data_IF_477131631674
#
_entry.id   IF_477131631674
#
_cell.length_a   1.000
_cell.length_b   1.000
_cell.length_c   1.000
_cell.angle_alpha   90.00
_cell.angle_beta   90.00
_cell.angle_gamma   90.00
#
_symmetry.space_group_name_H-M   'P 1'
#
loop_
_entity.id
_entity.type
_entity.pdbx_description
1 polymer ?
#
# COMPACT_ATOMS: atom_id res chain seq x y z
N UNK A 1 32.36 23.17 -11.75
CA UNK A 1 33.14 22.69 -11.02
C UNK A 1 32.93 23.79 -9.67
N UNK A 2 32.47 24.06 -8.68
CA UNK A 2 32.36 24.86 -7.21
C UNK A 2 32.60 24.73 -6.36
N UNK A 3 33.62 24.83 -5.71
CA UNK A 3 34.26 24.30 -4.60
C UNK A 3 34.42 25.64 -3.22
N UNK A 4 34.23 25.69 -2.19
CA UNK A 4 33.90 26.82 -1.49
C UNK A 4 33.52 26.04 0.52
N UNK A 5 34.18 26.95 1.38
CA UNK A 5 34.70 26.35 2.62
C UNK A 5 33.00 27.20 3.48
N UNK A 6 32.03 27.87 2.71
CA UNK A 6 30.77 28.68 3.69
C UNK A 6 29.53 27.93 2.22
N UNK A 7 29.67 28.26 1.22
CA UNK A 7 28.35 28.74 0.30
C UNK A 7 28.94 28.44 -1.25
N UNK A 8 28.62 27.31 -1.47
CA UNK A 8 28.56 26.99 -2.94
C UNK A 8 27.52 27.03 -4.21
N UNK A 9 27.50 27.91 -5.42
CA UNK A 9 26.45 28.38 -5.81
C UNK A 9 26.93 27.88 -7.39
N UNK A 10 26.46 26.91 -8.28
CA UNK A 10 26.51 27.15 -9.68
C UNK A 10 25.47 27.05 -10.13
N UNK A 11 25.33 27.95 -11.10
CA UNK A 11 24.10 28.30 -12.50
C UNK A 11 24.81 27.98 -13.66
N UNK A 12 24.11 26.77 -14.21
CA UNK A 12 24.42 26.07 -15.55
C UNK A 12 23.52 26.19 -16.53
N UNK A 13 23.23 26.73 -17.73
CA UNK A 13 22.48 26.96 -18.87
C UNK A 13 23.14 26.54 -20.25
N UNK A 14 22.58 25.77 -20.70
CA UNK A 14 23.64 24.97 -22.33
C UNK A 14 22.05 25.06 -23.47
N UNK A 15 22.10 24.83 -24.44
CA UNK A 15 21.71 24.18 -25.65
C UNK A 15 21.68 22.25 -26.17
N UNK A 16 23.05 21.79 -24.91
CA UNK A 16 22.84 20.51 -25.17
C UNK A 16 22.83 20.08 -24.26
N UNK A 17 24.21 20.32 -23.60
CA UNK A 17 24.16 19.07 -22.07
C UNK A 17 24.81 20.32 -21.48
N UNK A 18 24.19 20.08 -20.14
CA UNK A 18 24.36 20.69 -18.76
C UNK A 18 25.08 20.01 -17.68
N UNK A 19 26.41 20.62 -17.16
CA UNK A 19 27.12 19.65 -15.88
C UNK A 19 27.25 20.50 -15.31
N UNK A 20 26.63 21.08 -13.76
CA UNK A 20 27.04 21.26 -12.16
C UNK A 20 28.05 20.27 -11.61
N UNK A 21 28.73 20.86 -10.62
CA UNK A 21 29.61 19.95 -9.57
C UNK A 21 29.44 20.98 -8.74
N UNK A 22 28.91 20.60 -7.46
CA UNK A 22 28.92 21.94 -6.64
C UNK A 22 29.46 20.75 -5.34
N UNK A 23 30.37 21.73 -4.32
CA UNK A 23 30.79 21.05 -3.28
C UNK A 23 31.30 21.83 -2.04
N UNK A 24 30.51 22.11 -0.41
CA UNK A 24 30.77 23.22 0.12
C UNK A 24 30.98 22.92 1.10
N UNK A 25 31.54 23.16 2.37
CA UNK A 25 31.46 22.51 3.78
C UNK A 25 30.33 23.15 4.51
N UNK A 26 29.27 24.16 4.13
CA UNK A 26 27.92 24.08 5.01
C UNK A 26 26.63 24.64 3.82
N UNK A 27 26.55 25.30 2.46
CA UNK A 27 25.58 25.22 2.12
C UNK A 27 26.09 24.79 0.23
N UNK A 28 26.00 23.95 0.22
CA UNK A 28 25.79 23.73 -1.77
C UNK A 28 24.37 23.54 -3.22
N UNK A 29 24.60 24.46 -3.97
CA UNK A 29 23.22 24.99 -4.55
C UNK A 29 23.47 24.73 -5.85
N UNK A 30 22.98 23.88 -6.76
CA UNK A 30 23.08 23.96 -8.03
C UNK A 30 21.66 24.10 -8.95
N UNK A 31 21.80 24.93 -9.86
CA UNK A 31 20.52 25.53 -11.00
C UNK A 31 21.10 24.19 -12.21
N UNK A 32 20.41 24.04 -13.03
CA UNK A 32 21.21 23.36 -14.19
C UNK A 32 19.64 23.76 -15.20
N UNK A 33 20.10 23.92 -16.09
CA UNK A 33 18.78 24.41 -17.32
C UNK A 33 19.83 23.70 -18.52
N UNK A 34 19.09 22.68 -19.80
CA UNK A 34 19.85 22.42 -20.70
C UNK A 34 18.51 21.99 -21.84
N UNK A 35 18.46 22.20 -23.35
CA UNK A 35 17.52 21.63 -24.07
C UNK A 35 17.85 20.19 -24.48
N UNK A 36 18.39 19.59 -23.27
CA UNK A 36 18.99 17.85 -24.07
C UNK A 36 19.45 17.00 -22.02
N UNK A 37 20.04 17.42 -22.02
CA UNK A 37 20.57 16.41 -20.47
C UNK A 37 21.11 17.66 -19.70
N UNK A 38 20.71 17.51 -18.29
CA UNK A 38 20.61 18.19 -17.69
C UNK A 38 21.55 17.46 -16.21
N UNK A 39 22.32 17.28 -15.72
CA UNK A 39 22.83 16.91 -14.91
C UNK A 39 23.54 17.84 -13.27
N UNK A 40 22.71 17.14 -12.34
CA UNK A 40 23.45 17.95 -10.91
C UNK A 40 24.15 16.89 -9.63
N UNK A 41 25.05 17.45 -9.59
CA UNK A 41 25.60 16.60 -8.44
C UNK A 41 25.98 17.76 -7.18
N UNK A 42 25.44 17.36 -6.02
CA UNK A 42 25.40 18.27 -4.82
C UNK A 42 25.78 18.03 -3.63
N UNK A 43 27.00 18.47 -3.29
CA UNK A 43 27.60 17.72 -1.87
C UNK A 43 28.02 18.75 -1.02
N UNK A 44 27.54 18.44 0.01
CA UNK A 44 27.56 19.68 1.43
C UNK A 44 27.69 18.75 2.68
N UNK A 45 28.36 19.46 3.64
CA UNK A 45 28.21 19.21 5.24
C UNK A 45 26.91 19.45 5.67
N UNK A 46 25.85 20.41 5.42
CA UNK A 46 25.11 20.96 6.44
C UNK A 46 23.44 20.95 4.94
N UNK A 47 23.53 22.09 4.18
CA UNK A 47 22.60 21.61 3.38
C UNK A 47 22.91 21.61 2.29
N UNK A 48 22.53 20.72 1.20
CA UNK A 48 22.45 20.45 -0.14
C UNK A 48 21.38 20.16 -0.97
N UNK A 49 21.32 21.08 -2.23
CA UNK A 49 19.94 21.54 -3.12
C UNK A 49 20.14 21.56 -4.54
N UNK A 50 19.56 20.63 -5.20
CA UNK A 50 19.67 20.43 -6.88
C UNK A 50 18.54 21.01 -7.29
N UNK A 51 18.44 21.82 -8.13
CA UNK A 51 17.17 21.97 -9.11
C UNK A 51 17.60 21.51 -10.90
N UNK A 52 17.19 20.91 -11.52
CA UNK A 52 17.69 20.55 -12.94
C UNK A 52 16.29 20.42 -13.62
N UNK A 53 16.69 20.78 -14.87
CA UNK A 53 15.54 21.31 -15.91
C UNK A 53 15.93 20.90 -17.05
N UNK A 54 15.08 19.84 -17.49
CA UNK A 54 16.01 19.46 -19.06
C UNK A 54 14.68 18.72 -20.42
N UNK A 55 14.56 19.01 -21.73
CA UNK A 55 13.73 18.82 -21.80
C UNK A 55 13.81 17.13 -22.51
N UNK A 56 15.07 16.46 -21.87
CA UNK A 56 14.85 14.97 -22.82
C UNK A 56 15.52 14.18 -21.30
N UNK A 57 16.86 14.33 -20.71
CA UNK A 57 16.88 13.98 -19.44
C UNK A 57 17.67 14.61 -18.11
N UNK A 58 16.93 14.54 -17.55
CA UNK A 58 17.07 15.49 -16.13
C UNK A 58 17.84 14.66 -14.81
N UNK A 59 18.39 14.64 -14.22
CA UNK A 59 19.18 14.03 -13.54
C UNK A 59 19.99 15.10 -12.04
N UNK A 60 19.75 14.52 -10.93
CA UNK A 60 19.85 15.27 -9.59
C UNK A 60 20.59 14.43 -8.76
N UNK A 61 22.02 14.31 -8.23
CA UNK A 61 22.12 13.33 -7.17
C UNK A 61 22.95 14.65 -5.92
N UNK A 62 22.65 14.10 -4.62
CA UNK A 62 22.23 14.77 -3.54
C UNK A 62 22.83 14.53 -2.34
N UNK A 63 23.56 14.96 -2.14
CA UNK A 63 24.14 14.48 -0.55
C UNK A 63 24.46 15.37 0.45
N UNK A 64 23.88 15.59 1.56
CA UNK A 64 24.45 16.47 2.91
C UNK A 64 24.25 15.18 3.85
N UNK A 65 25.35 16.49 5.20
CA UNK A 65 25.16 15.44 6.62
C UNK A 65 23.38 16.13 7.11
N UNK A 66 23.10 16.93 6.86
CA UNK A 66 21.73 17.52 7.29
C UNK A 66 20.74 17.62 6.29
N UNK A 67 20.22 18.32 5.65
CA UNK A 67 19.23 18.07 4.59
C UNK A 67 19.73 18.68 3.29
N UNK A 68 19.34 17.05 2.38
CA UNK A 68 19.03 17.35 1.12
C UNK A 68 18.11 17.43 0.16
N UNK A 69 18.10 18.20 -1.05
CA UNK A 69 16.75 18.38 -1.66
C UNK A 69 17.22 18.35 -3.08
N UNK A 70 16.18 17.50 -3.57
CA UNK A 70 16.23 17.73 -5.24
C UNK A 70 15.14 18.06 -6.05
N UNK A 71 14.93 18.64 -6.77
CA UNK A 71 13.67 18.86 -7.73
C UNK A 71 14.57 18.54 -9.35
N UNK A 72 13.44 17.70 -9.87
CA UNK A 72 13.99 17.10 -11.55
C UNK A 72 12.66 17.34 -12.16
N UNK A 73 12.79 17.78 -12.94
CA UNK A 73 12.23 18.30 -14.40
C UNK A 73 12.10 17.86 -15.59
N UNK A 74 12.10 16.92 -16.38
CA UNK A 74 12.01 16.31 -17.68
C UNK A 74 11.22 16.21 -18.56
N UNK A 75 11.14 16.41 -19.72
CA UNK A 75 10.20 15.66 -20.93
C UNK A 75 10.51 14.37 -21.05
N UNK A 76 11.18 13.60 -20.87
CA UNK A 76 11.36 12.31 -20.74
C UNK A 76 11.82 11.61 -19.92
N UNK A 77 13.21 12.09 -19.06
CA UNK A 77 13.32 10.86 -18.15
C UNK A 77 13.79 11.84 -16.82
N UNK A 78 13.58 11.63 -15.93
CA UNK A 78 13.41 12.64 -14.56
C UNK A 78 14.34 11.53 -13.70
N UNK A 79 15.05 12.05 -12.95
CA UNK A 79 15.72 11.16 -11.93
C UNK A 79 16.02 11.83 -11.04
N UNK A 80 15.98 11.41 -9.53
CA UNK A 80 16.52 12.04 -8.21
C UNK A 80 17.17 10.98 -7.76
N UNK A 81 17.94 11.36 -7.19
CA UNK A 81 19.07 10.76 -5.87
C UNK A 81 19.08 11.67 -4.25
N UNK A 82 18.97 11.39 -4.03
CA UNK A 82 18.87 11.83 -2.41
C UNK A 82 19.45 11.46 -1.32
N UNK A 83 20.32 11.73 -0.76
CA UNK A 83 20.96 10.94 0.60
C UNK A 83 21.15 11.98 1.76
N UNK A 84 21.23 11.79 3.21
CA UNK A 84 21.02 12.96 3.53
C UNK A 84 21.15 12.20 5.18
N UNK A 85 21.75 12.33 5.89
CA UNK A 85 21.78 11.90 7.25
C UNK A 85 20.98 12.65 8.67
N UNK A 86 19.63 13.32 8.57
CA UNK A 86 18.68 13.84 8.70
C UNK A 86 17.55 14.24 8.06
N UNK A 87 17.35 15.00 6.73
CA UNK A 87 15.99 15.45 6.14
C UNK A 87 16.35 14.94 4.42
N UNK A 88 16.01 13.97 3.75
CA UNK A 88 15.87 13.73 2.22
C UNK A 88 14.87 14.52 1.25
N UNK A 89 14.58 14.86 0.54
CA UNK A 89 13.70 15.20 -0.08
C UNK A 89 13.92 15.02 -1.69
N UNK A 90 13.09 14.29 -2.21
CA UNK A 90 13.18 14.49 -3.75
C UNK A 90 11.76 14.13 -4.59
N UNK A 91 11.42 15.72 -5.34
CA UNK A 91 10.58 16.11 -5.97
C UNK A 91 10.89 15.69 -7.88
N UNK A 92 10.23 14.62 -7.95
CA UNK A 92 10.09 14.46 -9.78
C UNK A 92 9.12 14.51 -10.67
N UNK A 93 9.02 15.40 -11.58
CA UNK A 93 8.06 15.52 -12.53
C UNK A 93 8.86 15.43 -14.38
N UNK A 94 7.39 14.32 -14.60
CA UNK A 94 8.51 14.03 -15.92
C UNK A 94 7.13 13.74 -16.96
N UNK A 95 7.08 13.75 -18.57
CA UNK A 95 6.35 13.58 -19.18
C UNK A 95 6.50 11.99 -19.22
N UNK A 96 7.50 11.21 -19.47
CA UNK A 96 7.37 9.51 -19.70
C UNK A 96 7.73 9.14 -18.91
N UNK A 97 9.05 9.01 -18.18
CA UNK A 97 9.93 8.25 -16.61
C UNK A 97 10.35 8.84 -15.44
N UNK A 98 9.83 9.13 -14.13
CA UNK A 98 10.35 9.90 -13.32
C UNK A 98 10.88 8.43 -12.76
N UNK A 99 11.62 9.21 -11.73
CA UNK A 99 12.60 8.14 -10.39
C UNK A 99 12.84 8.78 -9.49
N UNK A 100 12.24 8.69 -8.38
CA UNK A 100 13.37 9.24 -7.19
C UNK A 100 13.72 7.91 -6.17
N UNK A 101 15.34 8.08 -5.56
CA UNK A 101 14.97 7.59 -4.59
C UNK A 101 16.15 8.80 -3.46
N UNK A 102 15.36 7.80 -1.97
CA UNK A 102 15.77 8.71 -1.15
C UNK A 102 15.94 7.81 0.19
N UNK A 103 17.01 8.18 0.85
CA UNK A 103 17.85 7.65 1.70
C UNK A 103 17.97 8.87 2.87
N UNK A 104 17.57 8.52 4.24
CA UNK A 104 17.62 9.76 5.33
C UNK A 104 17.51 8.73 6.73
N UNK A 105 18.93 9.06 7.85
CA UNK A 105 18.62 8.95 8.85
C UNK A 105 17.31 9.17 9.46
N UNK A 106 16.86 9.75 9.13
CA UNK A 106 15.52 10.52 9.82
C UNK A 106 14.28 10.56 9.01
N UNK A 107 13.97 11.37 8.34
CA UNK A 107 13.12 11.48 7.57
C UNK A 107 12.96 11.60 6.08
N UNK A 108 12.35 10.68 5.41
CA UNK A 108 12.88 10.81 3.58
C UNK A 108 11.36 11.05 3.01
N UNK A 109 11.30 11.46 2.25
CA UNK A 109 10.04 11.69 1.26
C UNK A 109 10.29 12.00 0.14
N UNK A 110 9.61 11.26 -0.84
CA UNK A 110 9.52 11.02 -2.55
C UNK A 110 7.91 11.44 -3.09
N UNK A 111 8.55 12.71 -3.84
CA UNK A 111 6.78 13.34 -4.17
C UNK A 111 7.12 13.08 -6.64
N UNK A 112 6.87 11.78 -6.45
CA UNK A 112 6.88 11.16 -7.93
C UNK A 112 5.51 12.02 -8.95
N UNK A 113 5.83 11.80 -9.33
CA UNK A 113 4.95 12.45 -10.77
C UNK A 113 4.99 12.38 -12.85
N UNK A 114 4.32 11.15 -13.23
CA UNK A 114 4.89 11.49 -14.25
C UNK A 114 3.68 10.59 -15.63
N UNK A 115 3.38 10.93 -16.97
CA UNK A 115 2.51 10.75 -17.61
C UNK A 115 2.56 9.07 -18.15
N UNK A 116 3.62 8.78 -17.75
CA UNK A 116 3.85 7.10 -18.32
C UNK A 116 4.28 5.91 -17.26
N UNK A 117 5.35 6.14 -16.50
CA UNK A 117 5.56 5.57 -15.57
C UNK A 117 6.55 6.29 -14.14
N UNK A 118 6.00 6.03 -12.91
CA UNK A 118 6.66 7.10 -11.94
C UNK A 118 7.33 5.69 -10.57
N UNK A 119 8.34 6.21 -10.14
CA UNK A 119 8.43 5.25 -9.38
C UNK A 119 9.40 5.94 -7.95
N UNK A 120 8.43 5.55 -6.67
CA UNK A 120 9.60 6.14 -5.62
C UNK A 120 10.08 5.02 -4.92
N UNK A 121 11.64 5.01 -4.61
CA UNK A 121 11.81 4.12 -3.35
C UNK A 121 12.61 5.18 -2.21
N UNK A 122 11.79 4.35 -0.88
CA UNK A 122 12.55 5.31 0.09
C UNK A 122 12.32 4.68 1.24
N UNK A 123 13.57 5.21 2.14
CA UNK A 123 14.42 4.36 3.02
C UNK A 123 14.63 5.45 3.81
N UNK A 124 14.34 5.13 5.39
CA UNK A 124 14.44 6.04 6.30
C UNK A 124 14.79 5.58 7.85
N UNK A 125 15.51 5.47 8.82
CA UNK A 125 15.42 5.17 10.41
C UNK A 125 14.27 5.64 11.54
N UNK A 126 13.52 6.76 11.05
CA UNK A 126 12.21 7.03 11.59
C UNK A 126 11.32 7.38 10.98
N UNK A 127 10.53 7.95 9.19
CA UNK A 127 10.09 8.62 9.10
C UNK A 127 10.01 8.31 7.44
N UNK A 128 9.72 7.30 6.82
CA UNK A 128 9.69 7.37 5.12
C UNK A 128 8.17 7.37 4.50
N UNK A 129 7.92 8.32 3.55
CA UNK A 129 7.21 8.63 2.87
C UNK A 129 6.98 8.86 1.14
N UNK A 130 6.38 8.19 0.42
CA UNK A 130 6.36 8.23 -0.66
C UNK A 130 5.04 8.95 -1.45
N UNK A 131 4.63 9.35 -2.05
CA UNK A 131 3.35 9.79 -3.11
C UNK A 131 3.95 9.39 -4.74
N UNK A 132 2.97 8.89 -5.19
CA UNK A 132 3.47 8.54 -6.92
C UNK A 132 2.23 8.68 -7.36
N UNK A 133 2.50 9.52 -8.57
CA UNK A 133 0.62 9.41 -9.35
C UNK A 133 1.63 9.28 -10.82
N UNK A 134 0.88 8.55 -11.64
CA UNK A 134 1.05 8.50 -13.01
C UNK A 134 -0.10 8.13 -13.96
N UNK A 135 0.09 7.98 -15.11
CA UNK A 135 -1.27 7.87 -16.36
C UNK A 135 -0.87 6.31 -16.48
N UNK A 136 0.19 6.05 -16.30
CA UNK A 136 0.19 4.29 -16.51
C UNK A 136 0.37 3.35 -15.67
N UNK A 137 1.55 3.30 -15.14
CA UNK A 137 2.55 2.31 -13.93
C UNK A 137 2.86 3.24 -12.91
N UNK A 138 2.28 3.55 -11.76
CA UNK A 138 2.94 4.18 -10.55
C UNK A 138 3.04 2.75 -9.45
N UNK A 139 4.87 2.91 -8.98
CA UNK A 139 5.10 1.94 -7.87
C UNK A 139 6.13 2.81 -6.73
N UNK A 140 5.57 2.58 -5.71
CA UNK A 140 6.11 2.81 -4.40
C UNK A 140 6.82 1.88 -3.62
N UNK A 141 7.69 1.71 -3.05
CA UNK A 141 8.52 1.29 -1.85
C UNK A 141 9.52 1.96 -1.16
N UNK A 142 8.75 1.33 0.06
CA UNK A 142 8.84 2.50 1.33
C UNK A 142 9.26 1.33 2.54
N UNK A 143 10.56 1.75 3.57
CA UNK A 143 11.19 1.29 4.08
C UNK A 143 11.40 2.01 5.50
N UNK A 144 10.97 1.95 6.63
CA UNK A 144 11.47 2.52 7.86
C UNK A 144 11.66 1.70 9.08
N UNK A 145 12.43 2.53 10.27
CA UNK A 145 12.41 1.53 11.34
C UNK A 145 10.98 2.18 12.20
N UNK A 146 10.37 3.13 11.99
CA UNK A 146 9.13 3.60 12.76
C UNK A 146 7.86 3.97 11.70
N UNK A 147 8.03 5.01 10.83
CA UNK A 147 6.86 5.18 10.20
C UNK A 147 7.15 4.82 8.73
N UNK A 148 6.16 3.84 8.01
CA UNK A 148 6.40 4.01 7.10
C UNK A 148 4.90 4.09 5.74
N UNK A 149 4.90 5.65 4.98
CA UNK A 149 3.09 5.75 4.59
C UNK A 149 3.69 5.54 2.79
N UNK A 150 3.09 5.12 2.33
CA UNK A 150 2.76 5.21 0.76
C UNK A 150 1.28 5.30 0.27
N UNK A 151 1.29 6.32 -0.64
CA UNK A 151 0.05 6.55 -1.58
C UNK A 151 0.39 6.46 -3.24
N UNK A 152 -0.43 5.69 -3.77
CA UNK A 152 -0.20 5.36 -4.96
C UNK A 152 -1.23 6.03 -5.99
N UNK A 153 -1.69 6.14 -6.51
CA UNK A 153 -2.78 6.87 -7.70
C UNK A 153 -1.65 6.29 -9.32
N UNK A 154 -2.77 5.70 -10.03
CA UNK A 154 -2.52 5.44 -11.00
C UNK A 154 -3.65 4.68 -12.48
N UNK A 155 -3.81 5.50 -13.60
CA UNK A 155 -4.54 5.06 -14.36
C UNK A 155 -4.82 3.28 -14.66
N UNK A 156 -3.89 2.94 -14.81
CA UNK A 156 -3.33 1.36 -15.25
C UNK A 156 -2.84 0.64 -13.69
N UNK A 157 -2.13 0.45 -13.41
CA UNK A 157 -1.46 -0.40 -12.63
C UNK A 157 -0.46 0.40 -11.02
N UNK A 158 -1.67 0.41 -10.14
CA UNK A 158 -0.69 0.97 -9.10
C UNK A 158 0.26 0.09 -7.83
N UNK A 159 1.35 0.10 -7.31
CA UNK A 159 1.95 -0.61 -6.55
C UNK A 159 2.20 -0.09 -5.30
N UNK A 160 2.08 -0.35 -4.13
CA UNK A 160 2.73 -0.40 -2.91
C UNK A 160 3.27 -1.19 -2.27
N UNK A 161 4.37 -0.98 -1.55
CA UNK A 161 5.37 -2.00 -1.00
C UNK A 161 5.52 -1.23 0.28
N UNK A 162 5.21 -1.79 1.47
CA UNK A 162 5.41 -0.83 3.13
C UNK A 162 6.14 -1.66 3.82
N UNK A 163 7.36 -1.29 4.48
CA UNK A 163 7.56 -2.38 5.58
C UNK A 163 8.19 -1.35 6.74
N UNK A 164 7.58 -1.86 7.45
CA UNK A 164 7.87 -0.33 9.13
C UNK A 164 8.41 -1.62 10.62
N UNK A 165 9.25 -1.39 11.29
CA UNK A 165 9.42 -1.60 12.46
C UNK A 165 8.20 -1.24 13.51
N UNK A 166 7.10 0.07 13.50
CA UNK A 166 6.10 0.06 13.92
C UNK A 166 4.75 0.59 13.11
N UNK A 167 4.76 1.39 12.26
CA UNK A 167 3.68 1.35 11.78
C UNK A 167 3.79 1.40 10.12
N UNK A 168 2.85 0.96 9.45
CA UNK A 168 3.06 0.55 7.11
C UNK A 168 1.64 1.17 7.73
N UNK A 169 1.60 1.57 6.21
CA UNK A 169 0.21 2.70 5.79
C UNK A 169 0.70 2.62 3.94
N UNK A 170 -0.40 1.80 3.64
CA UNK A 170 0.00 2.10 1.89
C UNK A 170 -1.59 1.79 1.81
N UNK A 171 -1.85 3.65 0.60
CA UNK A 171 -3.27 3.91 0.02
C UNK A 171 -2.70 3.26 -1.19
N UNK A 172 -3.65 3.09 -2.01
CA UNK A 172 -3.36 2.64 -3.72
C UNK A 172 -4.93 2.57 -4.07
N UNK A 173 -4.79 3.15 -5.28
CA UNK A 173 -5.71 3.32 -6.16
C UNK A 173 -5.81 3.68 -7.46
N UNK A 174 -6.58 2.80 -8.62
CA UNK A 174 -5.86 2.57 -9.85
C UNK A 174 -7.13 2.28 -10.81
N UNK A 175 -7.45 3.03 -12.21
CA UNK A 175 -8.69 2.41 -12.79
C UNK A 175 -8.48 0.74 -13.85
N UNK A 176 -7.68 0.37 -13.02
CA UNK A 176 -7.34 -1.26 -13.58
C UNK A 176 -6.45 -1.92 -12.53
N UNK A 177 -5.66 -2.12 -11.97
CA UNK A 177 -5.03 -3.12 -10.93
C UNK A 177 -4.63 -2.06 -9.81
N UNK A 178 -4.96 -2.59 -8.73
CA UNK A 178 -4.45 -1.81 -7.24
C UNK A 178 -3.90 -2.99 -6.22
N UNK A 179 -2.29 -3.10 -5.98
CA UNK A 179 -1.80 -3.45 -5.07
C UNK A 179 -1.31 -3.01 -4.04
N UNK A 180 -1.17 -3.82 -2.72
CA UNK A 180 -0.75 -3.20 -1.49
C UNK A 180 -0.56 -4.28 -0.43
N UNK A 181 1.08 -4.63 -0.04
CA UNK A 181 1.83 -5.40 0.38
C UNK A 181 1.95 -4.39 1.24
N UNK A 182 1.81 -4.45 2.43
CA UNK A 182 2.62 -3.78 3.99
C UNK A 182 2.57 -5.12 5.33
N UNK A 183 4.08 -4.21 5.27
CA UNK A 183 4.42 -5.30 6.97
C UNK A 183 4.84 -4.34 7.84
N UNK A 184 4.78 -4.91 9.23
CA UNK A 184 4.81 -4.24 10.32
C UNK A 184 4.95 -4.75 11.28
N UNK A 185 5.94 -4.59 12.24
CA UNK A 185 5.78 -5.16 13.92
C UNK A 185 5.02 -4.93 14.60
N UNK A 186 4.07 -3.94 13.87
CA UNK A 186 3.07 -3.39 15.48
C UNK A 186 1.75 -3.01 14.52
N UNK A 187 1.68 -2.06 13.97
CA UNK A 187 0.23 -1.60 12.97
C UNK A 187 0.21 -2.06 11.44
N UNK A 188 -0.39 -2.66 10.95
CA UNK A 188 -0.45 -2.27 9.63
C UNK A 188 -1.76 -1.96 8.80
N UNK A 189 -1.83 -1.43 8.08
CA UNK A 189 -3.16 -0.57 7.02
C UNK A 189 -2.70 -0.90 5.49
N UNK A 190 -3.82 -1.59 4.68
CA UNK A 190 -3.88 -1.11 3.59
C UNK A 190 -5.53 -0.47 2.93
N UNK A 191 -5.27 0.09 2.45
CA UNK A 191 -6.23 0.91 1.75
C UNK A 191 -6.02 0.35 -0.02
N UNK A 192 -7.31 -0.20 -0.23
CA UNK A 192 -7.00 -0.23 -2.11
C UNK A 192 -8.44 0.09 -2.56
N UNK A 193 -8.34 0.85 -4.05
CA UNK A 193 -8.95 0.85 -4.67
C UNK A 193 -8.78 0.68 -6.24
N UNK A 194 -9.82 -0.28 -7.05
CA UNK A 194 -9.71 -0.41 -8.23
C UNK A 194 -10.71 -0.66 -9.20
N UNK A 195 -11.38 0.03 -10.03
CA UNK A 195 -12.35 -0.43 -11.33
C UNK A 195 -11.92 -2.06 -11.84
N UNK A 196 -11.15 -2.57 -11.74
CA UNK A 196 -11.32 -4.14 -12.05
C UNK A 196 -10.29 -4.83 -10.97
N UNK A 197 -9.32 -5.05 -10.33
CA UNK A 197 -8.90 -5.85 -9.67
C UNK A 197 -8.03 -4.56 -8.47
N UNK A 198 -8.50 -5.31 -7.53
CA UNK A 198 -8.41 -4.72 -6.41
C UNK A 198 -7.41 -6.03 -5.03
N UNK A 199 -6.05 -5.86 -4.76
CA UNK A 199 -5.54 -6.83 -3.98
C UNK A 199 -4.81 -6.06 -2.62
N UNK A 200 -4.77 -6.60 -1.42
CA UNK A 200 -4.45 -6.54 -0.36
C UNK A 200 -3.80 -7.54 0.42
N UNK A 201 -2.12 -7.02 0.62
CA UNK A 201 -1.70 -8.69 1.85
C UNK A 201 -1.28 -7.72 2.75
N UNK A 202 -1.70 -7.76 4.03
CA UNK A 202 -1.14 -7.15 4.89
C UNK A 202 -0.39 -8.35 6.09
N UNK A 203 0.45 -8.13 6.60
CA UNK A 203 1.03 -8.54 7.66
C UNK A 203 1.62 -7.84 9.28
N UNK A 204 1.52 -8.23 10.46
CA UNK A 204 1.30 -7.52 11.51
C UNK A 204 1.60 -8.39 12.79
N UNK A 205 2.46 -8.21 13.51
CA UNK A 205 2.53 -8.29 14.97
C UNK A 205 1.71 -8.52 15.70
N UNK A 206 1.10 -6.92 15.82
CA UNK A 206 -0.22 -7.03 16.57
C UNK A 206 -1.18 -6.34 15.77
N UNK A 207 -1.40 -5.55 14.97
CA UNK A 207 -2.73 -5.45 14.43
C UNK A 207 -2.72 -4.90 12.83
N UNK A 208 -3.57 -5.82 12.06
CA UNK A 208 -3.67 -5.82 10.59
C UNK A 208 -5.47 -5.15 10.45
N UNK A 209 -4.72 -4.42 9.33
CA UNK A 209 -6.15 -4.22 8.47
C UNK A 209 -5.99 -3.92 7.29
N UNK A 210 -6.96 -4.16 6.78
CA UNK A 210 -7.26 -4.55 4.80
C UNK A 210 -8.37 -3.87 4.39
N UNK A 211 -8.76 -3.12 3.94
CA UNK A 211 -9.99 -2.44 2.81
C UNK A 211 -9.86 -2.41 1.39
N UNK A 212 -10.26 -3.38 1.15
CA UNK A 212 -10.40 -3.14 -0.45
C UNK A 212 -11.73 -3.29 -1.47
N UNK A 213 -11.76 -2.21 -2.33
CA UNK A 213 -13.23 -2.36 -2.69
C UNK A 213 -12.81 -2.62 -4.34
N UNK A 214 -13.74 -2.84 -5.24
CA UNK A 214 -13.26 -2.99 -6.53
C UNK A 214 -14.54 -3.40 -7.60
N UNK A 215 -14.86 -2.91 -8.43
CA UNK A 215 -16.05 -3.02 -9.21
C UNK A 215 -16.37 -4.62 -10.07
N UNK A 216 -14.78 -5.11 -10.06
CA UNK A 216 -15.14 -6.95 -10.65
C UNK A 216 -14.43 -7.39 -9.42
N UNK A 217 -13.30 -7.34 -9.11
CA UNK A 217 -12.70 -8.41 -8.34
C UNK A 217 -11.92 -7.94 -6.99
N UNK A 218 -11.95 -8.16 -5.76
CA UNK A 218 -11.28 -7.55 -4.05
C UNK A 218 -11.42 -8.87 -3.72
N UNK A 219 -9.81 -8.66 -3.33
CA UNK A 219 -9.15 -9.66 -2.42
C UNK A 219 -8.38 -8.71 -1.43
N UNK A 220 -8.76 -9.53 -0.12
CA UNK A 220 -7.81 -9.19 1.09
C UNK A 220 -7.29 -10.15 1.76
N UNK A 221 -5.91 -10.16 1.88
CA UNK A 221 -5.12 -11.37 3.12
C UNK A 221 -4.83 -10.48 4.17
N UNK A 222 -5.12 -10.97 5.25
CA UNK A 222 -4.80 -10.43 6.85
C UNK A 222 -3.89 -11.39 7.79
N UNK A 223 -2.83 -11.32 8.08
CA UNK A 223 -2.46 -12.03 9.12
C UNK A 223 -1.91 -10.98 10.52
N UNK A 224 -1.99 -11.78 11.13
CA UNK A 224 -1.50 -10.71 12.55
C UNK A 224 -1.67 -11.40 14.14
N UNK A 225 -0.63 -11.40 14.66
CA UNK A 225 -0.27 -12.01 16.11
C UNK A 225 -1.61 -11.83 16.78
N UNK A 226 -2.26 -10.42 16.71
CA UNK A 226 -2.98 -9.90 18.01
C UNK A 226 -4.39 -9.97 17.07
N UNK A 227 -4.83 -8.59 16.56
CA UNK A 227 -6.18 -8.57 16.06
C UNK A 227 -5.84 -8.30 13.96
N UNK A 228 -6.68 -9.16 13.29
CA UNK A 228 -6.67 -9.58 11.81
C UNK A 228 -8.07 -8.52 10.92
N UNK A 229 -8.25 -7.71 10.55
CA UNK A 229 -9.52 -6.88 10.09
C UNK A 229 -9.36 -6.98 8.58
N UNK A 230 -10.35 -7.45 7.90
CA UNK A 230 -10.57 -7.48 6.21
C UNK A 230 -12.16 -7.03 6.13
N UNK A 231 -11.86 -5.85 5.84
CA UNK A 231 -13.49 -5.50 4.97
C UNK A 231 -13.34 -5.71 3.23
N UNK A 232 -13.76 -6.24 2.63
CA UNK A 232 -13.61 -6.27 0.84
C UNK A 232 -15.24 -6.24 0.19
N UNK A 233 -15.44 -5.23 -0.34
CA UNK A 233 -16.18 -4.80 -1.36
C UNK A 233 -16.11 -5.12 -2.75
N UNK A 234 -16.89 -5.89 -3.55
CA UNK A 234 -17.05 -5.79 -4.96
C UNK A 234 -17.89 -5.83 -5.91
N UNK A 235 -18.52 -5.51 -7.24
CA UNK A 235 -19.82 -5.53 -7.86
C UNK A 235 -19.80 -6.85 -8.48
N UNK A 236 -18.35 -8.04 -8.62
CA UNK A 236 -18.16 -9.10 -9.04
C UNK A 236 -18.13 -10.45 -7.65
N UNK A 237 -16.51 -9.89 -7.60
CA UNK A 237 -16.16 -11.10 -6.38
C UNK A 237 -15.55 -10.85 -5.68
N UNK A 238 -16.06 -10.75 -4.26
CA UNK A 238 -15.71 -10.17 -3.47
C UNK A 238 -14.54 -11.77 -2.44
N UNK A 239 -13.22 -11.57 -1.39
CA UNK A 239 -12.90 -12.79 -1.08
C UNK A 239 -12.00 -11.76 0.65
N UNK A 240 -11.90 -12.82 1.38
CA UNK A 240 -11.09 -12.07 2.57
C UNK A 240 -10.97 -13.26 2.58
N UNK A 241 -9.43 -13.05 3.53
CA UNK A 241 -9.04 -14.33 4.30
C UNK A 241 -8.37 -13.74 5.45
N UNK A 242 -8.51 -14.17 6.49
CA UNK A 242 -7.84 -13.59 7.93
C UNK A 242 -7.04 -14.99 8.77
N UNK A 243 -6.49 -14.57 9.19
CA UNK A 243 -5.82 -15.25 10.20
C UNK A 243 -5.17 -14.51 11.09
N UNK A 244 -5.42 -14.95 12.64
CA UNK A 244 -5.06 -14.53 13.80
C UNK A 244 -5.16 -14.79 14.94
N UNK A 245 -3.71 -14.88 15.90
CA UNK A 245 -3.62 -15.26 17.37
C UNK A 245 -4.71 -15.03 18.24
N UNK A 246 -5.29 -14.05 18.04
CA UNK A 246 -6.43 -13.50 19.19
C UNK A 246 -7.69 -13.13 18.56
N UNK A 247 -7.72 -12.18 18.21
CA UNK A 247 -9.18 -11.80 17.02
C UNK A 247 -9.23 -11.73 15.59
N UNK A 248 -10.17 -12.84 14.69
CA UNK A 248 -10.01 -11.92 13.37
C UNK A 248 -11.41 -12.12 12.73
N UNK A 249 -11.67 -10.78 12.22
CA UNK A 249 -12.73 -10.60 11.39
C UNK A 249 -12.55 -10.29 10.06
N UNK A 250 -13.51 -11.19 9.33
CA UNK A 250 -13.64 -10.55 7.99
C UNK A 250 -15.51 -10.22 7.64
N UNK A 251 -15.93 -9.24 6.93
CA UNK A 251 -16.85 -8.56 6.48
C UNK A 251 -16.23 -8.76 4.88
N UNK A 252 -16.97 -8.97 4.19
CA UNK A 252 -17.41 -8.97 2.69
C UNK A 252 -18.76 -9.17 2.35
N UNK A 253 -18.78 -8.19 1.42
CA UNK A 253 -19.76 -7.46 -0.28
C UNK A 253 -19.56 -7.95 -1.38
N UNK A 254 -20.80 -8.30 -1.99
CA UNK A 254 -20.65 -8.88 -3.48
C UNK A 254 -21.72 -9.56 -3.83
N UNK A 255 -22.11 -8.37 -5.21
CA UNK A 255 -23.17 -8.55 -6.06
C UNK A 255 -23.04 -10.35 -6.41
N UNK A 256 -22.00 -10.71 -6.78
CA UNK A 256 -22.16 -12.29 -7.17
C UNK A 256 -21.72 -13.18 -6.45
N UNK A 257 -20.45 -13.32 -6.20
CA UNK A 257 -19.72 -14.18 -5.33
C UNK A 257 -18.93 -13.77 -4.03
N UNK A 258 -19.51 -13.93 -2.79
CA UNK A 258 -18.23 -13.43 -1.46
C UNK A 258 -18.02 -14.37 -0.39
N UNK A 259 -16.78 -14.61 -0.42
CA UNK A 259 -15.94 -15.96 0.47
C UNK A 259 -15.30 -14.74 1.73
N UNK A 260 -15.61 -15.53 2.76
CA UNK A 260 -14.44 -15.27 3.93
C UNK A 260 -13.96 -16.73 4.37
N UNK A 261 -12.55 -16.78 4.49
CA UNK A 261 -12.22 -17.31 5.95
C UNK A 261 -11.73 -17.02 7.18
N UNK A 262 -11.76 -17.36 8.07
CA UNK A 262 -11.10 -16.99 9.13
C UNK A 262 -10.93 -17.71 10.29
N UNK A 263 -9.88 -17.52 10.59
CA UNK A 263 -8.88 -18.38 11.50
C UNK A 263 -8.56 -17.96 12.76
N UNK A 264 -8.83 -18.40 13.87
CA UNK A 264 -8.14 -17.56 15.40
C UNK A 264 -8.06 -17.88 16.29
N UNK A 265 -6.99 -17.92 17.23
CA UNK A 265 -7.20 -19.11 18.21
C UNK A 265 -7.82 -18.43 19.45
N UNK A 266 -8.52 -17.44 19.40
CA UNK A 266 -9.67 -16.87 20.50
C UNK A 266 -11.07 -16.29 20.16
N UNK A 267 -11.29 -15.57 18.72
CA UNK A 267 -12.52 -15.27 18.33
C UNK A 267 -12.21 -14.88 16.84
N UNK A 268 -13.27 -15.98 16.34
CA UNK A 268 -13.23 -15.59 14.43
C UNK A 268 -14.73 -15.26 14.29
N UNK A 269 -15.04 -14.31 13.49
CA UNK A 269 -16.03 -13.83 13.07
C UNK A 269 -15.94 -13.76 11.64
N UNK A 270 -16.73 -14.04 10.48
CA UNK A 270 -17.31 -13.93 9.57
C UNK A 270 -18.73 -13.48 8.91
N UNK A 271 -18.82 -12.22 8.30
CA UNK A 271 -20.05 -11.50 7.58
C UNK A 271 -20.05 -11.83 6.59
N UNK A 272 -20.70 -12.12 5.80
CA UNK A 272 -20.92 -12.72 4.45
C UNK A 272 -22.03 -11.55 3.47
N UNK A 273 -22.31 -11.07 2.52
CA UNK A 273 -23.38 -10.48 1.99
C UNK A 273 -23.26 -10.99 0.22
N UNK A 274 -23.82 -11.60 -0.05
CA UNK A 274 -24.42 -11.59 -1.92
C UNK A 274 -25.71 -11.68 -2.66
N UNK A 275 -25.76 -11.16 -3.87
CA UNK A 275 -26.97 -11.78 -4.04
C UNK A 275 -27.03 -13.16 -4.81
N UNK A 276 -25.56 -13.35 -5.35
CA UNK A 276 -25.91 -14.66 -5.73
C UNK A 276 -25.46 -16.02 -4.88
N UNK A 277 -23.84 -15.95 -4.49
CA UNK A 277 -23.34 -16.88 -3.80
C UNK A 277 -22.98 -16.20 -2.77
N UNK A 278 -23.25 -16.72 -1.30
CA UNK A 278 -21.88 -16.17 -0.24
C UNK A 278 -21.56 -17.44 0.66
N UNK A 279 -20.55 -17.63 1.17
CA UNK A 279 -19.99 -18.50 1.57
C UNK A 279 -18.94 -17.75 3.06
N UNK A 280 -19.32 -18.64 3.95
CA UNK A 280 -18.06 -18.08 5.58
C UNK A 280 -17.65 -19.76 6.06
N UNK A 281 -16.48 -19.75 6.19
CA UNK A 281 -15.58 -20.61 6.48
C UNK A 281 -15.04 -20.05 8.05
N UNK A 282 -15.41 -20.70 9.23
CA UNK A 282 -15.32 -19.66 10.60
C UNK A 282 -14.51 -21.13 11.07
N UNK A 283 -13.17 -20.76 11.82
CA UNK A 283 -12.24 -21.72 12.94
C UNK A 283 -11.98 -21.17 13.75
N UNK A 284 -12.05 -21.22 15.02
CA UNK A 284 -11.47 -20.80 16.27
C UNK A 284 -11.56 -21.62 17.46
N UNK A 285 -10.42 -21.67 18.37
CA UNK A 285 -10.40 -22.57 19.57
C UNK A 285 -11.46 -21.93 20.89
N UNK A 286 -12.00 -20.26 20.30
CA UNK A 286 -12.81 -20.26 21.92
C UNK A 286 -14.13 -20.20 21.28
N UNK A 287 -14.39 -18.90 20.50
CA UNK A 287 -15.62 -18.30 19.35
C UNK A 287 -15.36 -18.45 18.61
N UNK A 288 -16.46 -19.38 17.42
CA UNK A 288 -16.48 -18.60 16.21
C UNK A 288 -18.06 -18.34 15.30
N UNK A 289 -18.10 -17.52 14.66
CA UNK A 289 -19.32 -16.62 14.62
C UNK A 289 -19.43 -16.86 12.84
N UNK A 290 -20.09 -17.25 12.51
CA UNK A 290 -20.75 -16.67 10.73
C UNK A 290 -22.22 -16.01 10.91
N UNK A 291 -21.92 -15.04 9.66
CA UNK A 291 -23.54 -14.47 9.29
C UNK A 291 -22.96 -14.41 8.20
N UNK A 292 -24.29 -15.14 7.13
CA UNK A 292 -23.89 -15.04 5.65
C UNK A 292 -25.74 -14.84 5.21
N UNK A 293 -25.40 -14.09 4.35
CA UNK A 293 -27.24 -13.76 3.84
C UNK A 293 -26.59 -13.74 1.99
N UNK A 294 -27.77 -14.26 1.26
CA UNK A 294 -26.89 -14.32 -0.14
C UNK A 294 -28.94 -14.52 -0.87
N UNK A 295 -29.64 -13.65 -2.35
CA UNK A 295 -30.39 -14.09 -2.84
C UNK A 295 -30.99 -15.57 -3.65
N UNK A 296 -29.51 -16.14 -3.46
CA UNK A 296 -29.67 -17.66 -4.41
C UNK A 296 -28.84 -18.68 -3.26
N UNK A 297 -27.72 -18.64 -3.03
CA UNK A 297 -27.26 -19.49 -2.31
C UNK A 297 -26.28 -19.41 -0.60
N UNK A 298 -26.56 -19.53 -0.14
CA UNK A 298 -25.63 -18.77 1.39
C UNK A 298 -25.21 -20.66 1.99
N UNK A 299 -24.02 -20.24 2.26
CA UNK A 299 -23.18 -21.66 3.04
C UNK A 299 -22.26 -21.15 4.31
N UNK A 300 -22.66 -21.60 5.49
CA UNK A 300 -21.84 -21.44 6.43
C UNK A 300 -20.89 -22.71 6.95
N UNK A 301 -19.50 -22.42 7.23
CA UNK A 301 -19.43 -23.89 7.98
C UNK A 301 -18.67 -23.07 8.72
N UNK A 302 -18.77 -23.44 10.77
CA UNK A 302 -18.37 -23.11 11.73
C UNK A 302 -17.74 -24.19 12.55
N UNK A 303 -16.54 -24.45 12.89
CA UNK A 303 -15.57 -24.70 13.47
C UNK A 303 -15.13 -24.07 14.87
N UNK A 304 -15.28 -25.03 16.06
CA UNK A 304 -15.25 -23.96 17.42
C UNK A 304 -14.77 -25.16 18.43
N UNK A 305 -13.45 -25.34 19.43
CA UNK A 305 -13.27 -26.09 20.73
C UNK A 305 -14.74 -25.39 21.63
N UNK A 306 -14.88 -24.42 22.09
CA UNK A 306 -15.65 -23.62 22.78
C UNK A 306 -17.56 -23.56 21.97
N UNK A 307 -17.67 -22.62 21.49
CA UNK A 307 -18.68 -22.15 21.43
C UNK A 307 -19.14 -21.79 19.87
N UNK A 308 -19.33 -22.54 18.94
CA UNK A 308 -19.79 -22.41 17.57
C UNK A 308 -21.05 -21.53 17.02
N UNK A 309 -21.42 -20.90 16.19
CA UNK A 309 -22.69 -19.69 16.11
C UNK A 309 -22.87 -19.99 14.77
N UNK A 310 -23.46 -19.94 13.29
CA UNK A 310 -24.09 -19.57 12.21
C UNK A 310 -25.62 -19.13 12.33
N UNK A 311 -25.58 -18.11 11.51
CA UNK A 311 -26.91 -17.73 10.97
C UNK A 311 -26.39 -17.55 9.23
N UNK A 312 -27.69 -18.33 8.84
CA UNK A 312 -27.72 -18.10 7.14
C UNK A 312 -29.16 -18.07 6.63
N UNK A 313 -29.17 -16.84 5.92
CA UNK A 313 -30.38 -16.19 4.89
C UNK A 313 -30.22 -16.62 3.61
N UNK A 314 -31.18 -17.05 3.10
CA UNK A 314 -31.25 -17.00 1.19
C UNK A 314 -32.17 -17.47 1.27
N UNK A 315 -32.62 -16.49 -0.04
CA UNK A 315 -34.03 -16.80 -0.95
C UNK A 315 -34.16 -18.46 -1.57
N UNK A 316 -33.09 -19.32 -1.97
CA UNK A 316 -33.12 -20.44 -2.24
C UNK A 316 -32.33 -21.71 -1.74
N UNK A 317 -31.34 -21.74 -1.23
CA UNK A 317 -30.68 -22.79 -0.80
C UNK A 317 -29.74 -22.22 0.51
N UNK A 318 -30.10 -22.85 1.73
CA UNK A 318 -29.48 -22.24 3.02
C UNK A 318 -28.68 -23.81 3.36
N UNK A 319 -27.57 -23.24 3.91
CA UNK A 319 -26.47 -24.27 4.32
C UNK A 319 -25.81 -23.97 5.25
N UNK A 320 -26.20 -24.39 6.56
CA UNK A 320 -25.11 -24.32 7.74
C UNK A 320 -24.59 -25.77 8.88
N UNK A 321 -23.39 -25.84 8.53
CA UNK A 321 -22.67 -27.05 9.64
C UNK A 321 -21.69 -25.91 10.76
N UNK A 322 -22.13 -26.65 11.86
CA UNK A 322 -21.85 -26.35 13.34
C UNK A 322 -21.24 -27.28 14.05
N UNK A 323 -20.10 -27.07 14.10
CA UNK A 323 -19.66 -28.19 15.04
C UNK A 323 -19.07 -27.57 16.09
N UNK A 324 -19.05 -27.69 17.46
CA UNK A 324 -18.50 -27.28 18.74
C UNK A 324 -18.31 -28.16 19.92
N UNK A 325 -17.30 -28.38 20.72
CA UNK A 325 -17.48 -28.79 22.55
C UNK A 325 -18.31 -28.99 22.95
N UNK A 326 -18.30 -27.79 23.25
CA UNK A 326 -19.12 -26.87 24.43
C UNK A 326 -20.95 -26.44 23.82
N UNK A 327 -20.71 -25.76 22.65
CA UNK A 327 -22.39 -24.84 22.82
C UNK A 327 -22.16 -24.90 21.10
N UNK A 328 -23.01 -25.90 20.18
CA UNK A 328 -23.11 -25.47 18.48
C UNK A 328 -24.53 -24.97 18.78
N UNK A 329 -24.39 -23.62 17.49
CA UNK A 329 -25.95 -22.79 17.37
C UNK A 329 -26.39 -22.77 15.92
N UNK A 330 -27.12 -23.49 14.95
CA UNK A 330 -27.30 -23.20 13.99
C UNK A 330 -29.08 -22.76 13.64
N UNK A 331 -28.94 -21.52 12.63
CA UNK A 331 -30.19 -21.08 12.98
C UNK A 331 -30.39 -20.83 10.99
N UNK A 332 -30.88 -21.29 10.13
CA UNK A 332 -30.98 -21.53 8.70
C UNK A 332 -32.36 -20.91 8.57
N UNK A 333 -32.62 -19.92 7.42
CA UNK A 333 -34.03 -19.62 6.45
C UNK A 333 -33.64 -19.90 5.51
N UNK A 334 -34.79 -20.29 4.87
CA UNK A 334 -34.43 -20.45 3.05
C UNK A 334 -36.12 -20.50 2.35
N UNK A 335 -36.29 -19.77 1.48
CA UNK A 335 -37.15 -20.03 0.80
C UNK A 335 -37.15 -21.69 0.04
N UNK A 336 -36.43 -22.20 -0.34
CA UNK A 336 -36.30 -23.41 -1.10
C UNK A 336 -35.96 -24.41 -0.24
N UNK A 337 -34.56 -24.76 0.46
CA UNK A 337 -34.50 -26.03 0.94
C UNK A 337 -33.16 -25.28 2.09
N UNK A 338 -33.55 -25.31 3.65
CA UNK A 338 -32.90 -24.89 4.53
C UNK A 338 -32.27 -26.76 5.21
N UNK A 339 -31.09 -26.51 5.04
CA UNK A 339 -30.39 -27.75 6.15
C UNK A 339 -29.38 -26.49 7.03
N UNK A 340 -29.73 -27.48 8.78
CA UNK A 340 -28.61 -27.54 9.59
C UNK A 340 -28.07 -28.55 10.02
N UNK A 341 -26.55 -28.96 10.24
CA UNK A 341 -26.30 -30.24 10.80
C UNK A 341 -25.26 -29.89 12.21
#
# INVERSE_FOLDING_TARGET
LVDAEALATALVDAEAEATALVDAEAEATALVDAEAEATALVEAEAEATALVEAEAEATALVEAEAEATALVDAEALATALVDAEAEATALVDAEAEATALVDADAEATALVDAEAEATALVDAEAEATALVDAEAEATALVDADAEATALVDAEALATALVDAEAEATALVEAEAEATALVDAEAEATALVDAEALATALVDAEAEATALVEAEALATALVDAEAEATALVDAEAEATALVDAEAEATALVDAEALATALVDAEAEATALVDAEALATALVDAEALATALVDAEAEATALVDAEADATALVDAEADATALVDAEALATALVDAEALATAL
#
